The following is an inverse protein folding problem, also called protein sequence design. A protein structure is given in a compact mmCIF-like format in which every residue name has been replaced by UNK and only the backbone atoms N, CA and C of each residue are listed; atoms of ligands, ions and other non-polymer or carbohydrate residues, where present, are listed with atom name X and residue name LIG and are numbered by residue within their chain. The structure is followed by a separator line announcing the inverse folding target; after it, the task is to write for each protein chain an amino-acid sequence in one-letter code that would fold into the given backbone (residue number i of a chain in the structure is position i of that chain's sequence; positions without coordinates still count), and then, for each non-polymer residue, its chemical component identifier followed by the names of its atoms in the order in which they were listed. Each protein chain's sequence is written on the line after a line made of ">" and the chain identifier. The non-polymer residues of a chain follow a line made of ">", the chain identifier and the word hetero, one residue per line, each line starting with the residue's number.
data_IF_211801517666
#
_entry.id   IF_211801517666
#
_cell.length_a   1.000
_cell.length_b   1.000
_cell.length_c   1.000
_cell.angle_alpha   90.00
_cell.angle_beta   90.00
_cell.angle_gamma   90.00
#
_symmetry.space_group_name_H-M   'P 1'
#
loop_
_entity.id
_entity.type
_entity.pdbx_description
1 polymer ?
#
# COMPACT_ATOMS: atom_id res chain seq x y z
N UNK A 1 -52.70 -43.04 -55.32
CA UNK A 1 -51.99 -41.69 -55.74
C UNK A 1 -51.95 -41.51 -54.45
N UNK A 2 -51.02 -41.25 -53.43
CA UNK A 2 -50.84 -41.25 -52.12
C UNK A 2 -49.73 -40.01 -52.15
N UNK A 3 -50.44 -38.78 -51.91
CA UNK A 3 -49.08 -37.14 -52.19
C UNK A 3 -48.57 -37.40 -50.64
N UNK A 4 -47.19 -37.94 -50.88
CA UNK A 4 -46.19 -37.58 -49.47
C UNK A 4 -46.58 -35.62 -49.22
N UNK A 5 -47.01 -35.56 -48.25
CA UNK A 5 -46.61 -33.69 -48.02
C UNK A 5 -44.68 -33.44 -47.20
N UNK A 6 -44.24 -32.63 -47.57
CA UNK A 6 -43.04 -32.05 -47.63
C UNK A 6 -43.03 -31.64 -45.76
N UNK A 7 -42.28 -32.41 -44.51
CA UNK A 7 -41.95 -32.21 -43.63
C UNK A 7 -41.22 -30.60 -43.60
N UNK A 8 -42.00 -29.42 -42.80
CA UNK A 8 -41.20 -28.07 -42.27
C UNK A 8 -40.31 -28.07 -41.83
N UNK A 9 -38.77 -27.91 -42.16
CA UNK A 9 -37.30 -27.84 -41.28
C UNK A 9 -38.07 -27.37 -40.29
N UNK A 10 -37.73 -26.82 -38.95
CA UNK A 10 -37.91 -25.99 -38.43
C UNK A 10 -36.57 -25.33 -38.07
N UNK A 11 -36.36 -23.98 -38.91
CA UNK A 11 -34.92 -23.12 -38.41
C UNK A 11 -34.59 -22.68 -37.35
N UNK A 12 -33.67 -23.44 -36.43
CA UNK A 12 -32.86 -23.19 -35.36
C UNK A 12 -32.47 -22.36 -35.46
N UNK A 13 -32.98 -21.00 -34.93
CA UNK A 13 -32.48 -19.74 -34.54
C UNK A 13 -30.63 -20.10 -34.30
N UNK A 14 -29.99 -19.70 -34.75
CA UNK A 14 -28.29 -19.51 -34.57
C UNK A 14 -28.08 -18.46 -33.64
N UNK A 15 -27.66 -18.89 -32.54
CA UNK A 15 -27.60 -17.84 -31.21
C UNK A 15 -26.81 -17.46 -31.57
N UNK A 16 -26.80 -16.08 -31.86
CA UNK A 16 -25.47 -15.07 -31.61
C UNK A 16 -24.73 -15.53 -30.66
N UNK A 17 -23.48 -16.34 -30.56
CA UNK A 17 -22.21 -16.44 -29.62
C UNK A 17 -21.74 -15.52 -29.44
N UNK A 18 -21.59 -15.05 -30.11
CA UNK A 18 -20.95 -13.20 -29.55
C UNK A 18 -21.73 -12.27 -28.86
N UNK A 19 -22.73 -12.13 -28.59
CA UNK A 19 -23.84 -11.58 -27.54
C UNK A 19 -23.57 -12.22 -26.78
N UNK A 20 -23.96 -13.97 -26.79
CA UNK A 20 -23.63 -14.56 -25.29
C UNK A 20 -22.80 -14.45 -24.39
N UNK A 21 -21.34 -14.19 -25.01
CA UNK A 21 -20.11 -13.95 -25.25
C UNK A 21 -19.99 -12.88 -24.08
N UNK A 22 -20.38 -11.30 -25.23
CA UNK A 22 -20.54 -10.51 -24.39
C UNK A 22 -21.26 -10.07 -23.23
N UNK A 23 -22.62 -10.40 -23.33
CA UNK A 23 -23.20 -10.41 -21.99
C UNK A 23 -22.15 -11.12 -20.74
N UNK A 24 -21.83 -12.76 -20.83
CA UNK A 24 -20.94 -13.56 -20.13
C UNK A 24 -20.34 -12.54 -19.73
N UNK A 25 -19.20 -11.68 -20.59
CA UNK A 25 -18.35 -11.02 -20.15
C UNK A 25 -18.71 -9.42 -19.44
N UNK A 26 -19.56 -8.92 -19.44
CA UNK A 26 -20.47 -7.58 -18.61
C UNK A 26 -20.31 -8.13 -16.84
N UNK A 27 -21.29 -9.84 -16.97
CA UNK A 27 -21.80 -9.83 -15.69
C UNK A 27 -20.20 -10.33 -14.69
N UNK A 28 -19.75 -11.33 -15.82
CA UNK A 28 -17.48 -11.45 -14.85
C UNK A 28 -17.37 -9.97 -14.19
N UNK A 29 -17.47 -9.06 -15.41
CA UNK A 29 -16.67 -7.69 -14.75
C UNK A 29 -17.20 -7.03 -13.34
N UNK A 30 -18.62 -6.98 -14.10
CA UNK A 30 -19.67 -6.64 -12.57
C UNK A 30 -19.58 -7.27 -11.21
N UNK A 31 -19.24 -8.74 -11.66
CA UNK A 31 -19.05 -9.88 -10.27
C UNK A 31 -18.20 -8.82 -9.64
N UNK A 32 -17.06 -8.94 -10.61
CA UNK A 32 -15.43 -8.61 -10.14
C UNK A 32 -15.47 -7.17 -9.48
N UNK A 33 -16.27 -6.55 -10.02
CA UNK A 33 -16.37 -4.67 -9.31
C UNK A 33 -16.87 -5.32 -8.16
N UNK A 34 -18.20 -6.03 -8.08
CA UNK A 34 -19.11 -6.10 -6.89
C UNK A 34 -17.99 -6.60 -5.24
N UNK A 35 -16.78 -7.58 -5.76
CA UNK A 35 -15.77 -7.90 -4.92
C UNK A 35 -15.32 -7.18 -4.02
N UNK A 36 -14.25 -6.32 -5.19
CA UNK A 36 -13.00 -4.95 -4.45
C UNK A 36 -14.07 -4.19 -3.85
N UNK A 37 -15.36 -3.83 -4.17
CA UNK A 37 -16.26 -2.76 -3.58
C UNK A 37 -16.17 -3.18 -1.86
N UNK A 38 -16.28 -4.62 -1.79
CA UNK A 38 -16.77 -4.90 -0.79
C UNK A 38 -15.87 -5.18 0.12
N UNK A 39 -14.64 -5.14 -0.23
CA UNK A 39 -13.41 -6.03 0.55
C UNK A 39 -13.08 -4.04 0.84
N UNK A 40 -13.41 -3.18 0.21
CA UNK A 40 -12.88 -1.58 0.74
C UNK A 40 -13.87 -0.90 2.07
N UNK A 41 -15.18 -1.49 1.87
CA UNK A 41 -16.24 -0.99 2.95
C UNK A 41 -15.96 -2.08 4.18
N UNK A 42 -15.77 -3.54 4.09
CA UNK A 42 -15.37 -4.07 5.11
C UNK A 42 -13.77 -3.58 5.97
N UNK A 43 -12.90 -3.21 4.86
CA UNK A 43 -11.42 -2.79 5.93
C UNK A 43 -11.99 -1.12 6.22
N UNK A 44 -12.84 -0.57 5.82
CA UNK A 44 -13.45 0.71 6.24
C UNK A 44 -13.82 0.72 7.97
N UNK A 45 -14.93 -0.59 8.19
CA UNK A 45 -15.38 -0.74 9.18
C UNK A 45 -14.28 -1.59 10.01
N UNK A 46 -13.45 -2.19 9.99
CA UNK A 46 -12.36 -2.74 10.44
C UNK A 46 -11.31 -1.59 11.19
N UNK A 47 -10.97 -0.67 9.89
CA UNK A 47 -10.12 0.45 10.36
C UNK A 47 -10.51 1.44 11.00
N UNK A 48 -11.77 1.75 11.78
CA UNK A 48 -12.57 2.46 12.72
C UNK A 48 -11.62 2.85 14.16
N UNK A 49 -11.15 1.58 14.46
CA UNK A 49 -10.03 1.47 15.73
C UNK A 49 -8.31 1.70 15.41
N UNK A 50 -7.95 2.08 14.09
CA UNK A 50 -6.99 2.63 13.25
C UNK A 50 -7.29 4.35 13.41
N UNK A 51 -8.26 4.74 13.20
CA UNK A 51 -8.76 6.26 12.95
C UNK A 51 -7.98 7.08 13.89
N UNK A 52 -8.15 7.19 15.50
CA UNK A 52 -7.65 8.13 16.65
C UNK A 52 -6.02 8.16 16.30
N UNK A 53 -5.12 7.25 15.78
CA UNK A 53 -4.04 7.99 15.61
C UNK A 53 -3.97 7.76 14.66
N UNK A 54 -4.06 7.26 13.38
CA UNK A 54 -3.68 6.95 11.31
C UNK A 54 -4.60 8.03 10.90
N UNK A 55 -5.53 8.42 11.63
CA UNK A 55 -6.76 9.21 10.37
C UNK A 55 -7.55 8.63 10.36
N UNK A 56 -9.23 8.94 10.33
CA UNK A 56 -10.28 8.28 9.12
C UNK A 56 -9.57 7.76 7.96
N UNK A 57 -8.64 8.63 7.37
CA UNK A 57 -8.18 8.31 5.55
C UNK A 57 -7.23 7.88 5.81
N UNK A 58 -6.38 7.51 6.80
CA UNK A 58 -4.85 7.42 6.67
C UNK A 58 -4.04 8.30 6.67
N UNK A 59 -4.59 9.62 6.97
CA UNK A 59 -3.16 10.83 7.02
C UNK A 59 -3.37 11.42 8.63
N UNK A 60 -2.14 10.65 9.03
CA UNK A 60 -2.32 11.11 10.97
C UNK A 60 -2.05 12.34 10.93
N UNK A 61 -2.02 13.00 11.76
CA UNK A 61 -2.13 14.51 12.50
C UNK A 61 -1.14 14.58 13.04
N UNK A 62 0.03 13.30 13.65
CA UNK A 62 0.28 13.05 14.86
C UNK A 62 1.51 12.98 14.05
N UNK A 63 2.86 13.71 14.30
CA UNK A 63 4.36 13.35 13.50
C UNK A 63 4.57 12.05 14.04
N UNK A 64 4.99 11.65 14.70
CA UNK A 64 5.25 9.99 15.44
C UNK A 64 4.41 9.18 15.05
N UNK A 65 3.42 9.13 14.42
CA UNK A 65 2.48 8.29 13.61
C UNK A 65 2.70 8.36 12.54
N UNK A 66 2.41 7.18 11.73
CA UNK A 66 3.07 7.54 10.35
C UNK A 66 1.87 7.61 9.91
N UNK A 67 1.27 8.42 8.31
CA UNK A 67 0.41 8.01 7.38
C UNK A 67 0.92 6.96 6.88
N UNK A 68 -0.73 6.74 6.90
CA UNK A 68 -0.64 4.99 5.99
C UNK A 68 -1.76 5.15 4.68
N UNK A 69 -2.09 6.10 4.19
CA UNK A 69 -2.85 6.54 2.97
C UNK A 69 -2.37 6.77 2.06
N UNK A 70 -2.90 5.86 0.83
CA UNK A 70 -1.86 5.67 0.24
C UNK A 70 -0.94 4.46 -0.16
N UNK A 71 -0.37 3.83 1.03
CA UNK A 71 0.77 2.92 0.84
C UNK A 71 0.55 1.63 0.24
N UNK A 72 1.39 1.09 -0.62
CA UNK A 72 1.37 0.19 -1.17
C UNK A 72 0.51 -1.56 -0.52
N UNK A 73 -0.19 -1.44 -0.89
CA UNK A 73 -1.35 -2.93 -0.38
C UNK A 73 -0.38 -3.90 0.17
N UNK A 74 0.54 -4.62 -0.32
CA UNK A 74 1.07 -5.37 0.07
C UNK A 74 2.10 -5.12 1.10
N UNK A 75 2.58 -3.81 1.35
CA UNK A 75 3.11 -3.19 2.52
C UNK A 75 2.53 -3.17 3.74
N UNK A 76 1.53 -2.72 3.28
CA UNK A 76 0.68 -2.51 4.64
C UNK A 76 0.51 -4.48 5.13
N UNK A 77 0.01 -5.26 4.47
CA UNK A 77 -0.32 -6.18 5.01
C UNK A 77 0.94 -6.79 5.59
N UNK A 78 2.50 -7.33 4.90
CA UNK A 78 3.32 -7.35 5.21
C UNK A 78 3.62 -6.32 6.96
N UNK A 79 3.59 -5.48 7.08
CA UNK A 79 3.84 -4.57 8.15
C UNK A 79 2.84 -5.11 9.34
N UNK A 80 1.09 -5.23 8.96
CA UNK A 80 0.49 -5.80 9.63
C UNK A 80 1.01 -7.31 10.16
N UNK A 81 1.35 -7.99 9.46
CA UNK A 81 1.61 -9.40 9.80
C UNK A 81 2.80 -9.60 10.29
N UNK A 82 4.02 -8.80 10.23
CA UNK A 82 5.31 -8.68 11.15
C UNK A 82 4.75 -7.94 12.25
N UNK A 83 3.93 -7.22 12.77
CA UNK A 83 3.41 -6.89 14.36
C UNK A 83 2.65 -8.01 14.78
N UNK A 84 1.75 -8.60 14.28
CA UNK A 84 1.13 -9.57 14.73
C UNK A 84 2.08 -10.87 15.19
N UNK A 85 2.79 -10.82 14.30
CA UNK A 85 3.95 -12.08 14.74
C UNK A 85 4.92 -11.88 15.56
N UNK A 86 5.00 -10.47 15.89
CA UNK A 86 5.98 -10.27 16.65
C UNK A 86 7.35 -10.33 16.20
N UNK A 87 7.19 -10.19 15.24
CA UNK A 87 8.88 -9.92 14.17
C UNK A 87 9.04 -8.12 13.88
N UNK A 88 8.35 -7.10 14.14
CA UNK A 88 8.35 -5.81 14.66
C UNK A 88 7.50 -5.61 15.58
N UNK A 89 8.16 -5.22 16.95
CA UNK A 89 7.53 -4.60 17.99
C UNK A 89 7.35 -3.16 18.05
N UNK A 90 6.06 -2.96 18.23
CA UNK A 90 6.13 -1.70 18.55
C UNK A 90 4.34 -1.63 19.69
N UNK A 91 4.78 -1.05 20.98
CA UNK A 91 3.81 -1.17 22.12
C UNK A 91 2.15 -0.77 22.13
N UNK A 92 2.39 0.31 21.12
CA UNK A 92 1.01 0.83 20.96
C UNK A 92 0.43 -0.18 19.59
N UNK A 93 1.50 -0.59 18.73
CA UNK A 93 0.68 -1.19 17.67
C UNK A 93 0.50 -2.99 17.91
N UNK A 94 0.86 -3.32 18.64
CA UNK A 94 0.95 -4.67 18.81
C UNK A 94 -0.74 -5.88 19.58
N UNK A 95 -1.28 -4.59 20.44
CA UNK A 95 -2.61 -4.80 20.60
C UNK A 95 -3.63 -4.69 19.64
N UNK A 96 -3.32 -4.31 18.52
CA UNK A 96 -4.48 -3.97 17.58
C UNK A 96 -3.97 -5.24 16.55
N UNK A 97 -2.88 -5.69 16.44
CA UNK A 97 -2.52 -6.38 15.06
C UNK A 97 -2.41 -7.44 16.11
N UNK A 98 -2.84 -8.29 17.33
CA UNK A 98 -2.20 -9.62 17.41
C UNK A 98 -3.33 -10.28 17.27
N UNK A 99 -4.67 -9.53 16.90
CA UNK A 99 -5.94 -10.46 16.94
C UNK A 99 -6.41 -10.21 15.45
N UNK A 100 -5.61 -9.88 14.36
CA UNK A 100 -5.86 -9.74 12.95
C UNK A 100 -5.93 -10.80 12.43
N UNK A 101 -6.82 -11.50 11.26
CA UNK A 101 -7.04 -12.51 11.08
C UNK A 101 -6.35 -12.03 9.42
N UNK A 102 -6.04 -13.06 8.25
CA UNK A 102 -5.43 -12.49 6.85
C UNK A 102 -6.37 -12.07 6.01
N UNK A 103 -7.80 -12.03 6.84
CA UNK A 103 -8.74 -11.51 5.99
C UNK A 103 -8.59 -10.12 6.57
N UNK A 104 -8.64 -9.96 7.69
CA UNK A 104 -8.45 -8.26 8.35
C UNK A 104 -7.58 -7.90 7.61
N UNK A 105 -5.81 -8.19 7.57
CA UNK A 105 -4.91 -7.62 7.10
C UNK A 105 -4.89 -7.39 5.59
N UNK A 106 -5.96 -7.85 5.00
CA UNK A 106 -6.56 -7.99 3.06
C UNK A 106 -7.10 -6.41 3.23
N UNK A 107 -7.94 -6.85 3.90
CA UNK A 107 -9.17 -5.69 4.13
C UNK A 107 -8.65 -4.22 4.49
N UNK A 108 -8.02 -4.24 5.51
CA UNK A 108 -7.64 -3.29 6.20
C UNK A 108 -6.75 -2.13 5.01
N UNK A 109 -5.66 -3.33 4.38
CA UNK A 109 -4.79 -2.58 3.50
C UNK A 109 -5.48 -2.12 1.85
N UNK A 110 -6.28 -2.65 1.45
CA UNK A 110 -7.04 -2.61 0.59
C UNK A 110 -7.98 -1.30 1.08
N UNK A 111 -8.32 -0.91 2.42
CA UNK A 111 -9.01 0.21 2.48
C UNK A 111 -7.72 1.49 2.39
N UNK A 112 -6.88 1.11 3.29
CA UNK A 112 -5.61 2.42 3.42
C UNK A 112 -5.07 2.83 1.94
N UNK A 113 -4.94 1.76 1.17
CA UNK A 113 -4.18 1.89 0.29
C UNK A 113 -5.04 2.63 -0.83
N UNK A 114 -6.34 2.41 -1.11
CA UNK A 114 -7.34 2.91 -1.68
C UNK A 114 -7.48 4.68 -1.41
N UNK A 115 -6.97 5.66 0.22
CA UNK A 115 -6.92 6.67 0.36
C UNK A 115 -6.17 7.37 0.01
N UNK A 116 -6.09 8.88 -0.53
CA UNK A 116 -5.40 9.32 -0.78
C UNK A 116 -4.19 10.41 0.54
N UNK A 117 -3.07 10.18 -0.14
CA UNK A 117 -2.18 10.80 0.32
C UNK A 117 -2.55 12.40 1.00
N UNK A 118 -3.01 12.71 2.05
CA UNK A 118 -2.37 14.60 2.25
C UNK A 118 -1.08 14.67 1.58
N UNK A 119 -0.76 16.06 0.86
CA UNK A 119 0.32 16.83 0.51
C UNK A 119 1.35 17.24 1.65
N UNK A 120 2.58 17.03 1.72
CA UNK A 120 3.43 17.45 2.43
C UNK A 120 3.52 19.00 2.62
N UNK A 121 2.71 20.00 3.67
CA UNK A 121 3.04 21.59 4.05
C UNK A 121 4.37 21.98 3.45
N UNK A 122 5.36 21.17 4.19
CA UNK A 122 7.07 21.60 4.11
C UNK A 122 7.38 21.88 2.67
N UNK A 123 8.41 22.61 3.05
CA UNK A 123 9.45 22.52 1.62
C UNK A 123 11.14 22.57 2.65
N UNK A 124 11.86 21.38 2.23
CA UNK A 124 13.39 21.55 2.44
C UNK A 124 13.74 22.22 1.58
N UNK A 125 15.43 22.89 2.50
CA UNK A 125 15.80 24.23 1.39
C UNK A 125 16.76 23.17 0.54
N UNK A 126 17.04 23.91 -0.90
CA UNK A 126 17.54 23.50 -1.89
C UNK A 126 18.87 22.67 -1.49
N UNK A 127 20.06 23.16 -0.65
CA UNK A 127 20.98 22.34 0.23
C UNK A 127 20.41 21.11 0.43
N UNK A 128 19.12 20.96 0.79
CA UNK A 128 18.46 19.65 2.12
C UNK A 128 18.18 18.95 1.02
N UNK A 129 17.56 18.86 -0.22
CA UNK A 129 17.13 18.74 -1.58
C UNK A 129 18.25 17.95 -2.39
N UNK A 130 19.24 18.91 -2.32
CA UNK A 130 20.62 18.04 -3.52
C UNK A 130 21.25 17.20 -2.53
N UNK A 131 21.28 17.70 -1.06
CA UNK A 131 22.04 16.06 -0.22
C UNK A 131 21.03 14.48 -0.41
N UNK A 132 19.87 14.92 0.26
CA UNK A 132 19.10 14.10 -0.08
C UNK A 132 18.87 13.35 -1.02
N UNK A 133 18.87 13.79 -2.30
CA UNK A 133 18.88 13.24 -3.63
C UNK A 133 20.43 12.62 -3.74
N UNK A 134 21.25 13.07 -3.55
CA UNK A 134 22.89 12.34 -3.38
C UNK A 134 22.81 10.74 -2.50
N UNK A 135 22.47 11.03 -1.05
CA UNK A 135 22.42 10.04 -0.07
C UNK A 135 21.23 9.05 -0.57
N UNK A 136 20.16 9.03 -1.39
CA UNK A 136 19.62 8.20 -1.89
C UNK A 136 19.44 7.65 -3.28
N UNK A 137 20.77 8.00 -3.92
CA UNK A 137 21.37 7.82 -4.89
C UNK A 137 22.62 6.94 -4.19
N UNK A 138 23.02 7.29 -3.66
CA UNK A 138 24.38 6.50 -3.87
C UNK A 138 24.04 5.42 -2.40
N UNK A 139 22.98 4.92 -1.82
CA UNK A 139 22.37 4.11 -1.08
C UNK A 139 21.51 2.96 -1.81
N UNK A 140 21.49 3.56 -2.94
CA UNK A 140 20.09 2.38 -3.74
C UNK A 140 18.74 3.16 -3.85
N UNK A 141 18.50 3.57 -2.61
CA UNK A 141 16.99 3.70 -1.87
C UNK A 141 16.22 3.82 -3.19
N UNK A 142 16.64 3.97 -4.29
CA UNK A 142 15.24 4.08 -5.34
C UNK A 142 15.28 2.83 -6.66
N UNK A 143 15.92 2.21 -6.12
CA UNK A 143 16.58 0.90 -6.68
C UNK A 143 14.88 -0.01 -6.35
N UNK A 144 14.74 0.17 -4.55
CA UNK A 144 13.53 -0.57 -4.19
C UNK A 144 12.32 0.63 -4.29
N UNK A 145 12.22 1.63 -3.14
CA UNK A 145 11.36 2.38 -2.93
C UNK A 145 10.94 3.22 -4.71
N UNK A 146 10.98 2.88 -5.43
CA UNK A 146 11.01 3.95 -6.85
C UNK A 146 11.57 5.25 -7.59
N UNK A 147 11.74 5.47 -8.14
CA UNK A 147 12.18 7.14 -8.51
C UNK A 147 11.75 8.25 -7.93
N UNK A 148 10.18 8.06 -7.83
CA UNK A 148 9.68 9.04 -6.89
C UNK A 148 9.77 8.78 -5.26
N UNK A 149 10.13 7.58 -5.09
CA UNK A 149 9.76 7.16 -3.44
C UNK A 149 8.66 6.96 -3.00
N UNK A 150 7.73 6.26 -3.85
CA UNK A 150 6.37 5.86 -3.16
C UNK A 150 6.40 5.15 -2.84
N UNK A 151 7.74 3.91 -3.09
CA UNK A 151 7.27 2.29 -3.04
C UNK A 151 6.42 1.70 -4.14
N UNK A 152 6.13 0.37 -3.59
CA UNK A 152 5.72 -0.73 -4.93
C UNK A 152 5.65 -1.77 -3.92
N UNK A 153 4.92 -2.53 -4.19
CA UNK A 153 4.52 -4.35 -3.69
C UNK A 153 4.38 -3.75 -2.11
N UNK A 154 5.59 -4.47 -1.28
CA UNK A 154 6.13 -4.72 -0.22
C UNK A 154 6.98 -3.66 0.18
N UNK A 155 7.39 -3.11 -0.69
CA UNK A 155 8.45 -1.53 -0.56
C UNK A 155 7.58 -0.42 -0.32
N UNK A 156 7.49 0.32 0.61
CA UNK A 156 6.52 1.80 1.62
C UNK A 156 7.07 2.82 0.72
N UNK A 157 5.99 3.67 0.32
CA UNK A 157 5.95 5.08 0.25
C UNK A 157 7.11 5.63 1.75
N UNK A 158 8.25 6.05 1.10
CA UNK A 158 8.50 7.51 1.79
C UNK A 158 7.87 9.03 1.33
N UNK A 159 8.13 9.32 0.51
CA UNK A 159 8.05 10.33 0.29
C UNK A 159 6.61 11.10 0.64
N UNK A 160 6.56 12.48 1.45
CA UNK A 160 5.15 12.43 2.35
C UNK A 160 5.42 12.14 3.65
N UNK A 161 6.29 11.35 4.14
CA UNK A 161 6.00 10.60 5.46
C UNK A 161 6.25 11.37 6.49
N UNK A 162 5.85 11.75 7.62
CA UNK A 162 6.29 12.56 8.87
C UNK A 162 7.86 12.07 8.96
N UNK A 163 8.75 13.13 8.97
CA UNK A 163 10.20 13.74 9.68
C UNK A 163 10.64 12.57 10.76
N UNK A 164 9.50 12.91 12.06
CA UNK A 164 9.72 12.47 13.61
C UNK A 164 9.91 10.61 12.96
N UNK A 165 8.95 10.19 12.48
CA UNK A 165 8.56 8.76 12.37
C UNK A 165 9.98 8.35 11.48
N UNK A 166 10.29 8.99 10.27
CA UNK A 166 11.15 8.82 9.19
C UNK A 166 12.49 8.44 10.03
N UNK A 167 12.74 9.28 10.77
CA UNK A 167 13.78 9.65 11.81
C UNK A 167 14.17 8.59 12.28
N UNK A 168 13.18 8.32 13.56
CA UNK A 168 13.07 6.82 13.76
C UNK A 168 13.30 5.57 13.37
N UNK A 169 12.60 5.42 12.11
CA UNK A 169 12.39 4.37 11.51
C UNK A 169 13.91 3.92 11.44
N UNK A 170 14.51 5.07 10.33
CA UNK A 170 15.73 4.82 9.81
C UNK A 170 16.68 4.52 10.96
N UNK A 171 17.05 5.26 12.46
CA UNK A 171 17.88 4.90 13.24
C UNK A 171 17.50 3.60 13.71
N UNK A 172 16.17 2.84 13.71
CA UNK A 172 16.00 1.51 14.11
C UNK A 172 16.46 0.29 12.95
N UNK A 173 16.31 1.08 11.97
CA UNK A 173 17.25 -0.14 11.18
C UNK A 173 18.49 -0.57 11.01
N UNK A 174 19.21 1.25 10.92
CA UNK A 174 20.30 0.87 10.99
C UNK A 174 20.99 0.65 12.43
N UNK A 175 20.16 0.54 13.89
CA UNK A 175 20.80 0.08 15.06
C UNK A 175 20.35 -1.55 14.80
N UNK A 176 19.90 -1.90 14.30
CA UNK A 176 19.19 -3.74 14.00
C UNK A 176 18.54 -3.71 15.03
N UNK A 177 17.46 -2.80 15.98
CA UNK A 177 16.29 -2.96 16.30
C UNK A 177 14.84 -3.08 15.61
N UNK A 178 14.71 -2.70 14.40
CA UNK A 178 14.09 -3.01 13.62
C UNK A 178 14.38 -4.10 12.63
N UNK A 179 13.55 -4.59 12.70
CA UNK A 179 14.11 -6.22 10.94
C UNK A 179 13.14 -5.96 9.81
N UNK A 180 12.93 -5.92 8.73
CA UNK A 180 12.13 -6.10 7.68
C UNK A 180 11.82 -7.51 7.35
N UNK A 181 10.96 -7.73 6.39
CA UNK A 181 10.75 -9.25 6.03
C UNK A 181 12.14 -10.39 5.43
N UNK A 182 12.68 -9.59 4.71
CA UNK A 182 13.72 -10.86 4.09
C UNK A 182 15.57 -9.72 4.64
N UNK A 183 15.65 -8.74 5.59
CA UNK A 183 16.48 -8.29 5.57
C UNK A 183 17.33 -7.17 5.14
N UNK A 184 16.54 -7.14 3.91
CA UNK A 184 16.53 -6.30 2.98
C UNK A 184 17.19 -4.66 2.91
N UNK A 185 16.08 -4.23 3.53
CA UNK A 185 15.93 -2.81 4.27
C UNK A 185 17.38 -2.57 5.37
N UNK A 186 17.20 -3.66 6.30
CA UNK A 186 18.00 -3.77 7.40
C UNK A 186 19.53 -3.49 6.77
N UNK A 187 19.86 -4.43 6.35
CA UNK A 187 21.24 -4.42 5.47
C UNK A 187 21.36 -3.20 4.52
N UNK A 188 20.46 -2.37 3.97
CA UNK A 188 20.82 -1.35 3.40
C UNK A 188 20.67 -0.08 4.19
N UNK A 189 20.50 -0.22 4.91
CA UNK A 189 20.74 1.19 6.41
C UNK A 189 21.84 0.91 7.21
N UNK A 190 23.02 -0.07 6.66
CA UNK A 190 24.05 -0.56 7.78
C UNK A 190 24.64 0.54 7.19
N UNK A 191 24.88 1.07 5.74
CA UNK A 191 25.95 1.77 4.51
C UNK A 191 25.13 3.27 5.10
N UNK A 192 23.94 3.67 5.55
CA UNK A 192 23.51 5.09 5.79
C UNK A 192 24.79 5.66 6.96
N UNK A 193 24.58 6.83 6.74
CA UNK A 193 25.86 7.43 7.82
C UNK A 193 25.11 8.32 8.91
N UNK A 194 25.43 7.95 10.11
CA UNK A 194 24.44 8.44 11.24
C UNK A 194 24.02 10.19 11.06
N UNK A 195 24.81 11.01 10.79
CA UNK A 195 24.77 12.36 10.99
C UNK A 195 23.89 12.91 9.22
N UNK A 196 23.86 11.83 8.85
CA UNK A 196 22.87 11.91 7.37
C UNK A 196 21.27 11.90 7.90
N UNK A 197 20.99 11.38 8.15
CA UNK A 197 19.68 10.48 8.72
C UNK A 197 18.34 11.86 9.36
N UNK A 198 19.26 13.07 9.76
CA UNK A 198 18.21 13.67 9.83
C UNK A 198 17.73 14.50 8.67
N UNK A 199 18.77 14.84 8.26
CA UNK A 199 18.74 15.62 6.74
C UNK A 199 18.00 14.79 5.91
N UNK A 200 18.22 13.45 5.78
CA UNK A 200 17.49 12.26 4.49
C UNK A 200 15.96 12.02 5.22
N UNK A 201 15.66 12.32 6.34
CA UNK A 201 14.48 12.29 6.86
C UNK A 201 13.86 13.53 6.45
N UNK A 202 14.52 14.52 6.76
CA UNK A 202 13.45 16.18 6.19
C UNK A 202 13.32 15.91 4.83
N UNK A 203 14.10 15.25 4.09
CA UNK A 203 14.52 15.38 2.47
C UNK A 203 12.78 14.65 2.01
N UNK A 204 13.10 13.82 2.75
CA UNK A 204 11.62 12.45 2.10
C UNK A 204 10.38 12.91 2.56
N UNK A 205 10.20 13.70 3.81
CA UNK A 205 9.03 14.48 4.37
C UNK A 205 8.47 15.20 3.64
N UNK A 206 9.21 16.46 2.46
CA UNK A 206 8.73 17.29 2.13
C UNK A 206 9.02 16.74 0.55
N UNK A 207 9.13 15.55 0.02
CA UNK A 207 8.48 15.09 -1.24
C UNK A 207 6.97 14.97 -1.55
N UNK A 208 7.09 15.41 -2.90
CA UNK A 208 5.48 15.48 -3.31
C UNK A 208 5.39 13.98 -3.72
N UNK A 209 4.34 13.00 -3.27
CA UNK A 209 3.75 11.73 -4.48
C UNK A 209 3.28 12.32 -5.78
N UNK A 210 3.53 12.12 -6.79
CA UNK A 210 2.46 12.34 -7.86
C UNK A 210 0.69 12.10 -8.00
#
# INVERSE_FOLDING_TARGET
>A
MTLIQPTRFINARRWNSTAAMKMAAVFVLAALAFHAQAGLEEGRVKAQVCFACHGADGNSAIPTIPSIAGQPRQFIVTALYMFREGRRTNDAMAPFAAKLSNADLNDLAAYFNAQKMTPPTGQASAETVAKGRAVTAANNCVACHTATLVGQQQIPRLAGQHKPYLLEQLKAFKAGTRGDLDGTMTSAAQGLVVEELDMLADYLSTLQAP
#
